data_IF_911572733932
#
_entry.id   IF_911572733932
#
_cell.length_a   1.000
_cell.length_b   1.000
_cell.length_c   1.000
_cell.angle_alpha   90.00
_cell.angle_beta   90.00
_cell.angle_gamma   90.00
#
_symmetry.space_group_name_H-M   'P 1'
#
loop_
_entity.id
_entity.type
_entity.pdbx_description
1 polymer ?
#
# COMPACT_ATOMS: atom_id res chain seq x y z
N UNK A 1 -7.19 15.64 5.92
CA UNK A 1 -8.82 15.41 4.99
C UNK A 1 -8.87 14.07 4.84
N UNK A 2 -9.49 13.22 4.40
CA UNK A 2 -9.74 11.70 3.94
C UNK A 2 -9.77 11.72 2.26
N UNK A 3 -8.77 11.26 1.87
CA UNK A 3 -9.35 11.22 0.52
C UNK A 3 -10.79 10.69 -0.15
N UNK A 4 -10.97 11.17 -1.32
CA UNK A 4 -12.21 10.50 -1.62
C UNK A 4 -11.70 10.22 -3.14
N UNK A 5 -11.26 9.98 -3.54
CA UNK A 5 -10.87 9.55 -5.02
C UNK A 5 -9.21 8.75 -4.49
N UNK A 6 -8.97 7.51 -5.06
CA UNK A 6 -7.87 7.11 -4.79
C UNK A 6 -6.98 6.59 -6.34
N UNK A 7 -6.25 6.59 -6.84
CA UNK A 7 -5.89 6.47 -7.86
C UNK A 7 -4.99 5.18 -7.74
N UNK A 8 -5.01 4.44 -8.65
CA UNK A 8 -3.79 2.80 -8.45
C UNK A 8 -2.89 3.30 -9.75
N UNK A 9 -1.67 3.39 -9.20
CA UNK A 9 -0.45 3.75 -10.25
C UNK A 9 0.58 2.52 -10.31
N UNK A 10 0.85 1.85 -11.13
CA UNK A 10 1.66 0.47 -11.52
C UNK A 10 2.89 1.15 -11.43
N UNK A 11 3.91 0.06 -9.68
CA UNK A 11 4.86 1.15 -9.52
C UNK A 11 6.07 0.92 -10.18
N UNK A 12 6.09 -0.39 -11.36
CA UNK A 12 7.01 -0.50 -12.45
C UNK A 12 7.20 0.97 -13.32
N UNK A 13 6.27 1.69 -13.19
CA UNK A 13 6.01 2.82 -14.27
C UNK A 13 6.57 3.91 -13.79
N UNK A 14 7.60 4.61 -13.70
CA UNK A 14 8.51 6.03 -13.38
C UNK A 14 7.11 7.00 -14.37
N UNK A 15 7.02 6.61 -15.37
CA UNK A 15 6.39 7.57 -16.70
C UNK A 15 4.71 8.02 -15.76
N UNK A 16 3.83 6.76 -15.51
CA UNK A 16 2.65 6.78 -14.86
C UNK A 16 2.63 7.53 -13.80
N UNK A 17 3.54 7.20 -12.60
CA UNK A 17 3.73 8.13 -11.44
C UNK A 17 4.08 9.29 -11.59
N UNK A 18 4.99 9.86 -12.70
CA UNK A 18 5.05 11.52 -13.08
C UNK A 18 3.47 12.03 -13.17
N UNK A 19 3.32 11.04 -14.27
CA UNK A 19 1.57 11.85 -14.81
C UNK A 19 0.40 11.26 -14.20
N UNK A 20 0.71 10.76 -13.49
CA UNK A 20 -0.06 10.79 -12.20
C UNK A 20 -0.76 11.77 -10.88
N UNK A 21 0.76 12.23 -11.15
CA UNK A 21 0.44 13.26 -10.13
C UNK A 21 -0.47 14.85 -10.51
N UNK A 22 -0.92 14.43 -11.34
CA UNK A 22 -1.54 15.97 -12.15
C UNK A 22 -2.97 15.31 -12.77
N UNK A 23 -3.43 13.81 -11.97
CA UNK A 23 -4.62 13.50 -12.40
C UNK A 23 -5.97 14.09 -12.01
N UNK A 24 -6.00 14.92 -11.05
CA UNK A 24 -7.02 15.22 -10.04
C UNK A 24 -7.36 14.70 -8.63
N UNK A 25 -6.84 13.13 -8.67
CA UNK A 25 -7.08 11.86 -7.46
C UNK A 25 -6.82 12.96 -5.97
N UNK A 26 -7.29 12.90 -4.75
CA UNK A 26 -7.01 13.22 -3.89
C UNK A 26 -5.34 11.95 -3.67
N UNK A 27 -5.53 10.93 -3.77
CA UNK A 27 -4.26 10.34 -3.04
C UNK A 27 -4.13 9.09 -4.13
N UNK A 28 -2.58 8.80 -4.86
CA UNK A 28 -2.23 8.00 -5.40
C UNK A 28 -1.80 6.68 -4.65
N UNK A 29 -2.36 5.24 -5.18
CA UNK A 29 -1.51 4.07 -4.31
C UNK A 29 -0.44 3.76 -5.89
N UNK A 30 0.40 3.56 -5.20
CA UNK A 30 1.31 2.97 -6.01
C UNK A 30 1.92 1.71 -5.75
N UNK A 31 2.00 0.82 -7.15
CA UNK A 31 1.05 -0.42 -7.00
C UNK A 31 2.70 -1.64 -6.46
N UNK A 32 2.82 -2.14 -5.71
CA UNK A 32 3.65 -2.95 -5.97
C UNK A 32 3.38 -4.78 -6.02
N UNK A 33 2.49 -4.77 -6.23
CA UNK A 33 1.44 -6.46 -6.11
C UNK A 33 0.74 -6.69 -7.13
N UNK A 34 -0.55 -6.60 -7.98
CA UNK A 34 -1.03 -7.24 -8.95
C UNK A 34 -0.43 -7.01 -10.06
N UNK A 35 -0.08 -5.08 -10.21
CA UNK A 35 0.16 -4.66 -11.36
C UNK A 35 1.44 -5.08 -11.86
N UNK A 36 2.38 -5.60 -10.73
CA UNK A 36 3.88 -5.77 -11.01
C UNK A 36 4.08 -7.33 -11.10
N UNK A 37 4.74 -7.66 -12.12
CA UNK A 37 5.32 -9.01 -12.24
C UNK A 37 6.22 -9.55 -11.38
N UNK A 38 6.34 -11.20 -11.06
CA UNK A 38 6.98 -11.02 -10.26
C UNK A 38 8.55 -11.34 -10.29
N UNK A 39 9.09 -11.39 -10.91
CA UNK A 39 10.62 -11.10 -11.70
C UNK A 39 10.71 -9.63 -11.90
N UNK A 40 9.63 -8.36 -11.77
CA UNK A 40 9.74 -6.85 -11.78
C UNK A 40 9.70 -6.66 -10.23
N UNK A 41 9.15 -7.35 -9.62
CA UNK A 41 9.02 -6.48 -7.80
C UNK A 41 10.29 -5.51 -7.48
N UNK A 42 11.67 -6.16 -7.12
CA UNK A 42 12.76 -5.70 -7.14
C UNK A 42 12.67 -4.17 -7.43
N UNK A 43 12.71 -4.05 -8.63
CA UNK A 43 12.96 -2.71 -9.43
C UNK A 43 12.19 -1.92 -9.86
N UNK A 44 10.24 -2.68 -9.16
CA UNK A 44 9.32 -1.45 -9.11
C UNK A 44 9.81 -0.72 -7.69
N UNK A 45 10.18 -1.75 -6.63
CA UNK A 45 10.40 -0.96 -5.12
C UNK A 45 11.57 0.15 -5.51
N UNK A 46 12.60 0.10 -5.84
CA UNK A 46 13.65 1.35 -6.50
C UNK A 46 13.07 2.27 -7.13
N UNK A 47 12.19 1.90 -8.04
CA UNK A 47 11.66 3.33 -8.99
C UNK A 47 10.57 3.72 -8.18
N UNK A 48 9.40 3.26 -7.41
CA UNK A 48 8.44 3.77 -6.26
C UNK A 48 9.64 4.37 -5.60
N UNK A 49 10.48 3.95 -4.56
CA UNK A 49 11.64 4.55 -3.48
C UNK A 49 11.70 5.92 -4.50
N UNK A 50 12.39 6.07 -5.65
CA UNK A 50 12.87 7.00 -6.02
C UNK A 50 12.02 7.70 -6.91
N UNK A 51 10.88 7.44 -7.06
CA UNK A 51 9.79 9.06 -7.31
C UNK A 51 9.32 9.18 -5.95
N UNK A 52 9.46 8.71 -4.75
CA UNK A 52 8.96 9.42 -3.72
C UNK A 52 9.88 10.41 -3.15
N UNK A 53 11.09 10.31 -3.34
CA UNK A 53 12.40 11.36 -3.07
C UNK A 53 12.35 12.27 -4.02
N UNK A 54 11.33 12.39 -4.64
CA UNK A 54 10.74 13.44 -5.31
C UNK A 54 10.14 14.38 -4.53
N UNK A 55 9.67 14.13 -3.56
CA UNK A 55 8.54 14.66 -2.48
C UNK A 55 7.28 15.47 -3.62
N UNK A 56 6.16 14.51 -3.79
CA UNK A 56 5.66 14.81 -4.95
C UNK A 56 4.31 15.27 -3.77
N UNK A 57 3.35 16.24 -4.50
CA UNK A 57 2.45 17.15 -3.47
C UNK A 57 1.44 16.74 -2.93
N UNK A 58 1.18 15.35 -3.75
CA UNK A 58 -0.21 14.83 -3.62
C UNK A 58 0.40 13.34 -2.66
N UNK A 59 -0.77 12.93 -1.81
CA UNK A 59 -0.36 12.31 -0.92
C UNK A 59 -0.06 10.89 -1.47
N UNK A 60 0.63 10.05 -1.44
CA UNK A 60 1.18 8.60 -1.93
C UNK A 60 1.06 7.03 -0.84
N UNK A 61 0.26 6.18 -1.09
CA UNK A 61 0.08 4.95 -0.45
C UNK A 61 0.77 4.06 -1.11
N UNK A 62 1.40 3.17 -0.83
CA UNK A 62 1.76 2.28 -1.61
C UNK A 62 1.37 1.01 -1.10
N UNK A 63 0.97 0.03 -2.43
CA UNK A 63 -0.08 -1.12 -1.75
C UNK A 63 1.04 -2.17 -1.61
N UNK A 64 1.72 -2.80 -1.00
CA UNK A 64 2.40 -3.66 -0.11
C UNK A 64 2.29 -5.02 -0.87
N UNK A 65 2.91 -6.16 -1.20
CA UNK A 65 2.47 -7.90 -1.61
C UNK A 65 1.85 -7.81 -0.27
N UNK A 66 1.17 -8.68 -0.49
CA UNK A 66 0.34 -9.87 0.39
C UNK A 66 1.80 -10.29 1.53
N UNK A 67 0.96 -10.48 2.98
CA UNK A 67 1.74 -11.42 4.25
C UNK A 67 2.23 -12.33 3.43
N UNK A 68 1.58 -13.06 2.91
CA UNK A 68 1.95 -14.72 2.65
C UNK A 68 3.25 -15.19 1.69
N UNK A 69 3.51 -13.22 0.98
CA UNK A 69 4.36 -13.96 0.15
C UNK A 69 6.01 -13.65 0.21
N UNK A 70 6.10 -13.16 1.46
CA UNK A 70 7.29 -13.27 2.58
C UNK A 70 7.90 -11.72 1.71
N UNK A 71 7.31 -11.03 0.79
CA UNK A 71 7.86 -9.73 -0.04
C UNK A 71 7.52 -8.36 0.63
N UNK A 72 6.20 -8.43 2.04
CA UNK A 72 5.74 -7.41 2.25
C UNK A 72 6.81 -6.69 3.31
N UNK A 73 8.03 -7.10 4.02
CA UNK A 73 8.76 -6.80 4.99
C UNK A 73 9.93 -5.88 3.71
N UNK A 74 10.09 -6.26 2.77
CA UNK A 74 11.31 -5.42 1.79
C UNK A 74 10.63 -4.40 1.68
N UNK A 75 9.60 -4.26 1.14
CA UNK A 75 8.23 -3.29 0.44
C UNK A 75 8.17 -2.46 1.14
N UNK A 76 7.72 -2.51 2.90
CA UNK A 76 8.14 -1.22 3.41
C UNK A 76 9.21 -0.38 4.17
N UNK A 77 10.21 -1.82 3.84
CA UNK A 77 11.42 -1.51 3.78
C UNK A 77 11.76 0.01 2.96
N UNK A 78 11.80 -0.54 1.85
CA UNK A 78 11.96 0.45 1.04
C UNK A 78 11.30 1.61 0.82
N UNK A 79 10.32 1.93 1.68
CA UNK A 79 9.34 3.59 1.28
C UNK A 79 8.94 4.14 2.78
N UNK A 80 9.17 3.22 3.16
CA UNK A 80 9.08 3.71 5.13
C UNK A 80 9.69 4.95 5.39
N UNK A 81 8.80 6.11 6.11
CA UNK A 81 8.93 7.54 6.19
C UNK A 81 8.55 8.18 4.59
N UNK A 82 8.50 7.72 3.95
CA UNK A 82 8.39 8.83 2.39
C UNK A 82 7.28 8.53 2.19
N UNK A 83 6.24 7.94 2.77
CA UNK A 83 4.77 7.73 2.24
C UNK A 83 3.51 7.94 3.10
N UNK A 84 2.60 8.59 2.59
CA UNK A 84 1.28 9.28 3.69
C UNK A 84 0.87 7.48 4.25
N UNK A 85 1.13 6.39 3.98
CA UNK A 85 0.45 5.31 4.40
C UNK A 85 0.86 3.73 3.32
N UNK A 86 0.10 2.91 4.09
CA UNK A 86 0.28 1.29 2.90
C UNK A 86 -1.10 1.06 3.09
N UNK A 87 -1.39 0.32 1.73
CA UNK A 87 -2.49 -0.38 1.15
C UNK A 87 -2.07 -1.79 1.62
N UNK A 88 -2.98 -2.71 2.44
CA UNK A 88 -2.51 -3.94 2.48
C UNK A 88 -3.51 -5.21 1.87
N UNK A 89 -3.09 -5.43 0.72
CA UNK A 89 -4.08 -6.00 -0.21
C UNK A 89 -4.51 -7.86 0.57
N UNK A 90 -5.51 -8.50 0.77
CA UNK A 90 -5.97 -9.40 1.08
C UNK A 90 -5.70 -10.05 2.86
N UNK A 91 -5.96 -8.89 3.30
CA UNK A 91 -6.19 -8.36 4.43
C UNK A 91 -7.25 -9.72 5.40
N UNK A 92 -6.87 -10.62 5.79
CA UNK A 92 -8.06 -11.37 6.43
C UNK A 92 -8.25 -10.77 7.95
N UNK A 93 -7.90 -10.32 8.73
CA UNK A 93 -8.10 -9.94 10.15
C UNK A 93 -7.69 -8.80 11.08
N UNK A 94 -7.81 -8.35 11.98
CA UNK A 94 -7.04 -7.23 12.43
C UNK A 94 -5.46 -7.89 13.01
N UNK A 95 -5.26 -8.91 13.12
CA UNK A 95 -3.57 -9.65 13.27
C UNK A 95 -3.23 -9.42 11.97
N UNK A 96 -3.55 -8.94 10.83
CA UNK A 96 -2.91 -8.47 9.76
C UNK A 96 -2.22 -7.53 10.04
N UNK A 97 -3.02 -6.31 10.38
CA UNK A 97 -2.62 -5.36 10.41
C UNK A 97 -1.27 -4.88 11.76
N UNK A 98 -1.73 -5.69 12.85
CA UNK A 98 -0.61 -5.82 13.84
C UNK A 98 0.92 -6.26 13.02
N UNK A 99 0.50 -7.32 12.36
CA UNK A 99 1.81 -7.84 11.66
C UNK A 99 2.87 -6.93 10.58
N UNK A 100 1.40 -6.02 10.44
CA UNK A 100 2.25 -5.14 8.72
C UNK A 100 2.95 -4.06 10.16
N UNK A 101 2.10 -3.71 11.12
CA UNK A 101 3.06 -2.55 11.89
C UNK A 101 4.01 -2.63 12.29
N UNK A 102 4.34 -3.73 12.76
CA UNK A 102 5.80 -4.13 13.45
C UNK A 102 7.18 -3.63 12.42
N UNK A 103 6.67 -3.63 11.14
CA UNK A 103 7.34 -3.04 9.96
C UNK A 103 7.16 -1.90 9.72
N UNK A 104 6.00 -1.37 9.62
CA UNK A 104 5.80 0.22 8.84
C UNK A 104 5.34 1.10 10.14
N UNK A 105 5.57 0.71 11.43
CA UNK A 105 5.13 1.29 12.82
C UNK A 105 4.00 1.52 12.77
N UNK A 106 3.21 3.19 12.72
CA UNK A 106 2.63 3.85 13.15
C UNK A 106 1.84 4.25 12.18
N UNK A 107 2.40 4.19 10.84
CA UNK A 107 1.73 4.86 9.55
C UNK A 107 0.51 4.22 9.18
N UNK A 108 0.02 5.11 8.59
CA UNK A 108 -1.93 4.85 8.23
C UNK A 108 -2.06 3.91 7.40
N UNK A 109 -3.05 2.43 7.52
CA UNK A 109 -3.01 1.93 6.66
C UNK A 109 -4.48 1.73 5.85
N UNK A 110 -5.01 1.44 4.90
CA UNK A 110 -5.81 0.84 4.18
C UNK A 110 -6.38 -0.64 3.66
N UNK A 111 -6.98 -1.30 4.72
CA UNK A 111 -6.91 -2.91 4.22
C UNK A 111 -7.79 -3.02 3.73
N UNK A 112 -7.63 -4.29 2.64
CA UNK A 112 -8.34 -4.63 1.15
C UNK A 112 -8.69 -5.95 1.96
N UNK A 113 -9.87 -5.84 2.64
CA UNK A 113 -10.38 -7.40 3.29
C UNK A 113 -11.42 -8.48 2.38
N UNK A 114 -11.93 -7.86 1.21
CA UNK A 114 -13.00 -8.05 0.56
C UNK A 114 -12.40 -9.33 -0.45
N UNK A 115 -10.62 -9.07 -1.08
CA UNK A 115 -10.31 -10.50 -1.89
C UNK A 115 -10.09 -12.15 -1.07
N UNK A 116 -10.56 -12.13 0.01
CA UNK A 116 -10.32 -13.72 0.46
C UNK A 116 -11.83 -13.97 1.33
N UNK A 117 -12.39 -15.16 1.07
CA UNK A 117 -13.38 -15.75 1.80
C UNK A 117 -13.17 -15.46 3.42
N UNK A 118 -12.12 -15.76 4.16
CA UNK A 118 -11.51 -15.21 5.04
C UNK A 118 -11.51 -13.86 5.36
N UNK A 119 -10.94 -13.14 4.85
CA UNK A 119 -11.01 -11.73 4.90
C UNK A 119 -12.77 -11.12 5.07
N UNK A 120 -13.40 -11.81 4.07
CA UNK A 120 -14.87 -11.39 4.03
C UNK A 120 -15.74 -11.13 5.20
N UNK A 121 -14.79 -12.91 6.01
CA UNK A 121 -15.89 -12.90 6.95
C UNK A 121 -15.46 -12.40 8.51
N UNK A 122 -14.21 -12.42 8.60
CA UNK A 122 -13.64 -11.12 9.23
C UNK A 122 -14.04 -9.71 9.43
N UNK A 123 -14.35 -9.34 8.31
CA UNK A 123 -15.25 -7.73 8.48
C UNK A 123 -16.69 -7.90 9.36
N UNK A 124 -17.08 -9.33 9.34
CA UNK A 124 -18.51 -9.05 10.23
C UNK A 124 -18.09 -9.89 11.54
N UNK A 125 -16.93 -10.63 11.71
CA UNK A 125 -16.96 -11.86 12.71
C UNK A 125 -15.95 -11.05 13.68
N UNK A 126 -14.85 -9.87 13.65
CA UNK A 126 -14.21 -9.38 14.26
C UNK A 126 -13.92 -7.91 14.88
N UNK A 127 -13.59 -7.42 15.66
CA UNK A 127 -12.95 -6.33 15.90
C UNK A 127 -12.15 -5.00 15.58
N UNK A 128 -12.18 -4.64 13.91
CA UNK A 128 -11.62 -3.85 13.45
C UNK A 128 -10.66 -2.88 13.89
N UNK A 129 -11.29 -2.15 15.46
CA UNK A 129 -10.27 -1.15 16.07
C UNK A 129 -8.79 -1.18 16.36
N UNK A 130 -8.32 -0.57 15.21
CA UNK A 130 -6.73 -0.71 15.33
C UNK A 130 -6.53 1.05 14.93
N UNK A 131 -5.77 1.45 15.67
CA UNK A 131 -4.87 2.76 15.72
C UNK A 131 -4.29 2.66 14.15
N UNK A 132 -4.20 1.83 13.02
CA UNK A 132 -3.34 2.45 12.51
C UNK A 132 -4.63 2.56 11.18
N UNK A 133 -5.69 1.47 11.48
CA UNK A 133 -6.79 1.47 10.37
C UNK A 133 -7.48 3.03 10.22
N UNK A 134 -7.49 3.06 8.26
CA UNK A 134 -7.83 4.54 8.05
C UNK A 134 -9.23 4.32 7.96
#
# INVERSE_FOLDING_TARGET
MTPRSWLFVPGASRRMMDKATTSGADALILDLEDAVAPDAKAEARRTVAAFLDTGPAIPCFVRVNGLGTGLTEADVGAVRGRVAGFVLPKCEGPRDLDRLSAWSGNAPVLAIATETVRGVRALFAEDWSHPCLL
#
